data_IF_661972912258
#
_entry.id   IF_661972912258
#
_cell.length_a   1.000
_cell.length_b   1.000
_cell.length_c   1.000
_cell.angle_alpha   90.00
_cell.angle_beta   90.00
_cell.angle_gamma   90.00
#
_symmetry.space_group_name_H-M   'P 1'
#
loop_
_entity.id
_entity.type
_entity.pdbx_description
1 polymer ?
#
# COMPACT_ATOMS: atom_id res chain seq x y z
N UNK A 1 15.97 -13.09 -0.77
CA UNK A 1 16.16 -14.18 -0.35
C UNK A 1 14.72 -15.07 -0.08
N UNK A 2 14.41 -15.27 1.10
CA UNK A 2 13.42 -15.47 1.56
C UNK A 2 11.94 -15.24 0.98
N UNK A 3 11.78 -14.28 1.37
CA UNK A 3 10.04 -13.22 0.72
C UNK A 3 10.50 -13.19 -0.89
N UNK A 4 11.66 -12.81 -0.97
CA UNK A 4 11.58 -12.39 -2.92
C UNK A 4 11.12 -13.98 -3.49
N UNK A 5 11.53 -15.13 -2.94
CA UNK A 5 10.72 -16.30 -3.26
C UNK A 5 9.64 -16.68 -2.84
N UNK A 6 8.78 -16.09 -2.05
CA UNK A 6 7.38 -16.21 -1.48
C UNK A 6 6.60 -15.20 -2.65
N UNK A 7 7.15 -14.59 -2.60
CA UNK A 7 6.57 -13.26 -3.83
C UNK A 7 6.34 -13.82 -4.89
N UNK A 8 8.08 -14.25 -5.63
CA UNK A 8 7.94 -15.20 -7.20
C UNK A 8 6.71 -16.14 -6.98
N UNK A 9 6.72 -17.27 -5.96
CA UNK A 9 5.88 -18.11 -5.80
C UNK A 9 4.05 -17.55 -5.71
N UNK A 10 4.41 -16.63 -5.33
CA UNK A 10 2.76 -15.75 -5.79
C UNK A 10 2.21 -14.97 -7.23
N UNK A 11 3.62 -15.20 -7.99
CA UNK A 11 3.75 -15.04 -8.83
C UNK A 11 3.01 -15.77 -9.95
N UNK A 12 4.08 -17.06 -9.82
CA UNK A 12 3.42 -18.49 -10.02
C UNK A 12 1.84 -18.91 -10.47
N UNK A 13 1.62 -18.58 -8.97
CA UNK A 13 0.29 -18.86 -8.77
C UNK A 13 -0.89 -17.98 -9.93
N UNK A 14 -0.80 -17.16 -9.45
CA UNK A 14 -1.07 -16.29 -10.70
C UNK A 14 -1.57 -16.37 -11.97
N UNK A 15 -0.20 -16.76 -12.19
CA UNK A 15 0.17 -17.59 -13.72
C UNK A 15 -0.90 -18.23 -14.16
N UNK A 16 -1.10 -19.50 -12.89
CA UNK A 16 -2.11 -20.88 -12.83
C UNK A 16 -3.36 -20.60 -13.09
N UNK A 17 -3.70 -19.69 -12.29
CA UNK A 17 -4.99 -18.66 -11.98
C UNK A 17 -5.63 -17.98 -12.88
N UNK A 18 -5.01 -17.56 -13.86
CA UNK A 18 -5.05 -16.42 -15.14
C UNK A 18 -4.86 -16.92 -16.33
N UNK A 19 -5.63 -18.06 -16.83
CA UNK A 19 -4.97 -18.59 -18.07
C UNK A 19 -4.08 -17.93 -19.24
N UNK A 20 -4.80 -16.12 -19.03
CA UNK A 20 -4.33 -15.83 -20.44
C UNK A 20 -2.97 -14.46 -19.88
N UNK A 21 -2.90 -14.85 -18.66
CA UNK A 21 -1.88 -13.43 -18.16
C UNK A 21 -0.43 -14.41 -18.86
N UNK A 22 0.11 -13.35 -19.34
CA UNK A 22 1.44 -12.84 -20.18
C UNK A 22 2.50 -12.61 -19.37
N UNK A 23 2.97 -11.96 -18.21
CA UNK A 23 3.81 -11.58 -17.13
C UNK A 23 2.97 -11.15 -15.82
N UNK A 24 4.02 -11.07 -15.29
CA UNK A 24 3.88 -10.86 -13.59
C UNK A 24 4.75 -10.26 -12.99
N UNK A 25 4.69 -8.96 -12.56
CA UNK A 25 5.92 -7.99 -11.63
C UNK A 25 4.94 -7.31 -9.98
N UNK A 26 6.23 -7.76 -8.83
CA UNK A 26 5.95 -7.26 -7.65
C UNK A 26 7.13 -6.38 -7.87
N UNK A 27 6.31 -4.79 -7.33
CA UNK A 27 7.32 -3.98 -7.07
C UNK A 27 7.53 -3.10 -6.21
N UNK A 28 8.62 -2.58 -5.58
CA UNK A 28 8.67 -1.38 -4.58
C UNK A 28 7.69 -0.34 -4.75
N UNK A 29 6.84 0.61 -4.48
CA UNK A 29 6.93 1.66 -4.29
C UNK A 29 7.44 3.34 -5.30
N UNK A 30 8.75 2.78 -5.27
CA UNK A 30 10.15 3.35 -5.32
C UNK A 30 10.49 2.47 -6.95
N UNK A 31 10.03 1.99 -7.29
CA UNK A 31 10.17 1.30 -8.27
C UNK A 31 11.30 0.73 -8.72
N UNK A 32 12.03 -0.09 -7.37
CA UNK A 32 12.21 -1.52 -7.16
C UNK A 32 12.13 -2.45 -7.37
N UNK A 33 12.59 -3.50 -8.70
CA UNK A 33 12.17 -4.99 -8.48
C UNK A 33 11.93 -5.85 -6.93
N UNK A 34 10.86 -6.50 -6.76
CA UNK A 34 11.12 -7.42 -6.32
C UNK A 34 11.28 -8.95 -6.13
N UNK A 35 10.24 -9.02 -7.24
CA UNK A 35 10.09 -10.38 -7.51
C UNK A 35 9.20 -9.76 -9.38
N UNK A 36 9.62 -11.23 -10.41
CA UNK A 36 9.37 -11.28 -11.98
C UNK A 36 9.06 -12.51 -12.08
N UNK A 37 7.89 -12.56 -13.10
CA UNK A 37 7.78 -13.91 -13.92
C UNK A 37 7.25 -13.13 -15.47
N UNK A 38 8.29 -12.87 -16.13
CA UNK A 38 8.21 -12.03 -17.36
C UNK A 38 8.91 -12.18 -18.06
N UNK A 39 9.14 -13.44 -19.43
CA UNK A 39 9.87 -13.84 -20.19
C UNK A 39 10.05 -12.32 -21.30
N UNK A 40 9.28 -11.58 -21.66
CA UNK A 40 9.56 -10.90 -22.86
C UNK A 40 9.56 -9.51 -22.59
N UNK A 41 9.72 -8.70 -21.04
CA UNK A 41 9.83 -7.26 -20.89
C UNK A 41 11.05 -6.99 -20.24
N UNK A 42 11.55 -6.20 -20.29
CA UNK A 42 12.44 -5.79 -18.95
C UNK A 42 11.72 -5.28 -17.39
N UNK A 43 11.79 -5.86 -16.86
CA UNK A 43 11.48 -5.50 -15.54
C UNK A 43 11.92 -4.23 -15.15
N UNK A 44 12.53 -4.22 -15.21
CA UNK A 44 13.31 -2.71 -14.20
C UNK A 44 12.51 -0.82 -14.68
N UNK A 45 12.54 -1.22 -16.34
CA UNK A 45 11.64 -0.08 -16.78
C UNK A 45 10.03 -0.11 -16.37
N UNK A 46 9.63 -1.59 -16.32
CA UNK A 46 8.16 -1.99 -15.97
C UNK A 46 7.96 -1.11 -14.83
N UNK A 47 8.80 -1.70 -13.75
CA UNK A 47 8.56 -1.24 -12.47
C UNK A 47 8.35 -0.01 -12.01
N UNK A 48 9.63 0.67 -12.68
CA UNK A 48 10.01 2.63 -12.45
C UNK A 48 8.20 3.09 -13.16
N UNK A 49 8.12 2.76 -14.32
CA UNK A 49 6.72 3.31 -14.75
C UNK A 49 5.44 2.55 -13.68
N UNK A 50 5.65 1.21 -13.66
CA UNK A 50 4.29 1.59 -12.62
C UNK A 50 4.27 2.26 -11.51
N UNK A 51 5.51 2.73 -10.62
CA UNK A 51 5.85 3.47 -9.34
C UNK A 51 5.53 4.89 -9.57
N UNK A 52 5.79 5.61 -10.99
CA UNK A 52 4.88 6.30 -11.55
C UNK A 52 3.40 6.54 -11.84
N UNK A 53 3.03 5.78 -12.37
CA UNK A 53 1.70 5.39 -12.64
C UNK A 53 0.98 5.38 -10.88
N UNK A 54 1.82 4.46 -10.24
CA UNK A 54 1.11 4.46 -8.81
C UNK A 54 0.95 5.72 -8.01
N UNK A 55 2.01 6.73 -8.11
CA UNK A 55 1.45 8.00 -7.49
C UNK A 55 1.10 9.01 -8.39
N UNK A 56 0.66 9.20 -9.30
CA UNK A 56 -0.33 9.74 -10.44
C UNK A 56 -1.92 9.28 -10.02
N UNK A 57 -1.97 8.01 -9.95
CA UNK A 57 -3.04 7.56 -9.62
C UNK A 57 -3.76 8.07 -8.52
N UNK A 58 -2.82 8.16 -7.18
CA UNK A 58 -2.80 7.90 -5.86
C UNK A 58 -3.37 9.72 -5.82
N UNK A 59 -2.35 10.26 -6.72
CA UNK A 59 -2.92 12.06 -6.55
C UNK A 59 -4.63 11.97 -7.29
N UNK A 60 -4.98 11.48 -8.22
CA UNK A 60 -5.42 11.89 -9.06
C UNK A 60 -7.30 11.40 -8.10
N UNK A 61 -6.92 10.01 -7.60
CA UNK A 61 -8.09 9.65 -6.54
C UNK A 61 -8.46 10.07 -5.48
N UNK A 62 -7.05 10.90 -4.91
CA UNK A 62 -7.23 11.84 -3.89
C UNK A 62 -7.78 13.12 -4.57
N UNK A 63 -7.26 13.94 -5.44
CA UNK A 63 -7.95 15.38 -6.01
C UNK A 63 -9.56 14.88 -6.63
N UNK A 64 -9.54 13.77 -6.62
CA UNK A 64 -11.24 13.22 -7.30
C UNK A 64 -12.51 13.12 -5.79
N UNK A 65 -11.68 12.90 -4.58
CA UNK A 65 -12.29 12.55 -3.38
C UNK A 65 -12.66 11.29 -3.63
N UNK A 66 -11.69 10.42 -3.89
CA UNK A 66 -12.56 9.22 -4.18
C UNK A 66 -11.82 7.64 -3.28
N UNK A 67 -11.30 8.23 -2.31
CA UNK A 67 -10.58 7.24 -1.64
C UNK A 67 -10.02 6.94 -1.94
N UNK A 68 -8.89 5.57 -1.23
CA UNK A 68 -7.80 5.27 -1.30
C UNK A 68 -7.46 4.50 -3.04
N UNK A 69 -6.19 5.03 -3.65
CA UNK A 69 -6.27 4.09 -4.87
C UNK A 69 -6.12 2.76 -4.94
N UNK A 70 -7.02 2.16 -5.37
CA UNK A 70 -6.70 0.73 -5.80
C UNK A 70 -5.88 0.07 -6.50
N UNK A 71 -6.59 0.25 -7.97
CA UNK A 71 -6.44 -0.21 -9.07
C UNK A 71 -6.36 0.62 -10.61
N UNK A 72 -5.36 0.25 -11.24
CA UNK A 72 -5.35 0.59 -12.75
C UNK A 72 -5.20 0.03 -13.79
N UNK A 73 -6.19 -0.15 -14.37
CA UNK A 73 -6.54 -1.10 -16.08
C UNK A 73 -5.42 0.11 -16.95
N UNK A 74 -4.72 -0.67 -17.50
CA UNK A 74 -4.51 0.16 -19.12
C UNK A 74 -4.76 -0.68 -20.15
N UNK A 75 -5.61 -0.48 -20.99
CA UNK A 75 -5.89 -1.77 -22.33
C UNK A 75 -5.10 -1.07 -23.68
N UNK A 76 -4.00 -1.72 -23.98
CA UNK A 76 -3.41 -1.24 -25.39
C UNK A 76 -3.85 -2.39 -26.35
N UNK A 77 -3.03 -2.12 -27.98
CA UNK A 77 -3.40 -2.90 -28.77
C UNK A 77 -3.41 -4.52 -28.82
N UNK A 78 -2.80 -5.02 -27.92
CA UNK A 78 -1.87 -6.14 -27.34
C UNK A 78 -2.45 -6.81 -26.25
N UNK A 79 -3.17 -6.08 -25.46
CA UNK A 79 -4.09 -6.57 -24.33
C UNK A 79 -3.92 -5.60 -23.44
N UNK A 80 -4.04 -6.17 -22.14
CA UNK A 80 -4.20 -5.13 -20.73
C UNK A 80 -3.01 -5.34 -20.21
N UNK A 81 -2.52 -4.29 -19.42
CA UNK A 81 -1.87 -4.06 -17.97
C UNK A 81 -2.32 -3.70 -16.75
N UNK A 82 -2.51 -4.51 -15.73
CA UNK A 82 -3.20 -4.11 -14.88
C UNK A 82 -2.56 -3.96 -13.56
N UNK A 83 -2.61 -2.76 -12.60
CA UNK A 83 -1.55 -2.64 -11.64
C UNK A 83 -2.76 -2.57 -10.35
N UNK A 84 -2.37 -3.52 -9.28
CA UNK A 84 -2.82 -3.61 -8.22
C UNK A 84 -1.93 -3.18 -6.49
N UNK A 85 -2.20 -1.78 -6.00
CA UNK A 85 -1.75 -1.94 -4.69
C UNK A 85 -1.37 -3.12 -3.91
N UNK A 86 -0.57 -3.56 -3.70
CA UNK A 86 0.07 -4.29 -2.79
C UNK A 86 0.47 -3.63 -1.24
N UNK A 87 -0.37 -3.57 -0.44
CA UNK A 87 0.21 -2.85 0.59
C UNK A 87 0.72 -1.17 0.60
N UNK A 88 1.30 -0.67 1.27
CA UNK A 88 1.64 0.64 1.47
C UNK A 88 3.00 1.27 0.33
N UNK A 89 3.88 0.11 0.59
CA UNK A 89 4.99 0.32 0.31
C UNK A 89 5.10 -0.63 -1.60
N UNK A 90 4.27 -1.24 -1.58
CA UNK A 90 4.39 -2.09 -2.85
C UNK A 90 2.96 -2.34 -3.74
N UNK A 91 3.29 -2.86 -5.14
CA UNK A 91 2.54 -2.66 -6.47
C UNK A 91 2.92 -4.31 -6.91
N UNK A 92 1.43 -4.47 -7.60
CA UNK A 92 1.36 -5.79 -7.93
C UNK A 92 1.21 -5.53 -9.83
N UNK A 93 1.95 -5.59 -10.36
CA UNK A 93 1.71 -5.78 -12.22
C UNK A 93 1.40 -6.72 -13.00
N UNK A 94 0.40 -7.26 -14.02
CA UNK A 94 0.05 -8.41 -14.68
C UNK A 94 -0.78 -7.68 -15.66
N UNK A 95 0.57 -8.54 -16.83
CA UNK A 95 0.37 -8.10 -18.39
C UNK A 95 -0.85 -9.22 -18.54
N UNK A 96 -1.44 -9.73 -19.48
CA UNK A 96 -2.10 -10.09 -20.07
C UNK A 96 -2.61 -9.60 -21.63
N UNK A 97 -3.26 -10.95 -22.71
CA UNK A 97 -3.45 -11.15 -23.53
C UNK A 97 -5.11 -10.01 -23.61
N UNK A 98 -5.12 -10.11 -24.63
CA UNK A 98 -6.52 -9.14 -25.62
C UNK A 98 -8.04 -10.02 -25.53
N UNK A 99 -7.87 -11.50 -25.12
CA UNK A 99 -8.66 -12.31 -24.79
C UNK A 99 -8.92 -12.72 -23.50
N UNK A 100 -8.06 -11.94 -22.38
CA UNK A 100 -8.54 -12.12 -20.97
C UNK A 100 -9.29 -11.47 -20.48
N UNK A 101 -10.01 -12.20 -19.78
CA UNK A 101 -11.32 -12.16 -19.01
C UNK A 101 -11.00 -11.44 -17.73
N UNK A 102 -11.26 -10.06 -18.33
CA UNK A 102 -11.13 -9.22 -16.74
C UNK A 102 -11.18 -8.94 -15.99
N UNK A 103 -12.63 -9.83 -15.17
CA UNK A 103 -13.47 -9.86 -14.19
C UNK A 103 -12.29 -10.49 -13.25
N UNK A 104 -11.59 -11.87 -14.30
CA UNK A 104 -11.29 -12.83 -13.42
C UNK A 104 -9.64 -12.54 -12.97
N UNK A 105 -9.33 -11.46 -13.76
CA UNK A 105 -7.67 -10.84 -14.10
C UNK A 105 -8.33 -9.58 -12.58
N UNK A 106 -9.28 -8.96 -12.29
CA UNK A 106 -9.46 -8.06 -11.24
C UNK A 106 -9.39 -8.87 -10.26
N UNK A 107 -10.15 -10.23 -10.02
CA UNK A 107 -10.30 -11.07 -8.53
C UNK A 107 -9.13 -11.64 -8.29
N UNK A 108 -8.47 -12.19 -9.05
CA UNK A 108 -7.71 -13.00 -8.89
C UNK A 108 -5.92 -11.75 -8.34
N UNK A 109 -5.83 -10.67 -9.44
CA UNK A 109 -5.20 -9.33 -9.23
C UNK A 109 -5.20 -8.81 -7.92
N UNK A 110 -6.52 -8.75 -7.32
CA UNK A 110 -6.68 -7.94 -6.26
C UNK A 110 -6.28 -8.64 -4.86
N UNK A 111 -6.47 -10.33 -5.01
CA UNK A 111 -6.02 -11.00 -4.13
C UNK A 111 -4.35 -11.08 -4.08
N UNK A 112 -4.09 -11.26 -5.00
CA UNK A 112 -2.62 -11.63 -5.44
C UNK A 112 -1.95 -10.49 -4.72
N UNK A 113 -2.46 -8.74 -4.64
CA UNK A 113 -1.72 -7.76 -4.34
C UNK A 113 -1.92 -8.20 -3.09
N UNK A 114 -3.00 -8.06 -2.13
CA UNK A 114 -3.31 -8.26 -0.76
C UNK A 114 -2.17 -9.70 -0.46
N UNK A 115 -2.32 -10.60 -0.99
CA UNK A 115 -1.29 -11.50 -0.24
C UNK A 115 0.26 -11.41 -0.42
N UNK A 116 0.53 -10.55 -1.66
CA UNK A 116 2.05 -9.83 -1.54
C UNK A 116 2.21 -8.78 -0.36
N UNK A 117 1.44 -7.76 -0.03
CA UNK A 117 1.24 -7.01 1.29
C UNK A 117 1.73 -7.52 2.36
N UNK A 118 0.66 -8.95 3.02
CA UNK A 118 0.98 -9.66 3.77
C UNK A 118 2.45 -10.45 4.17
N UNK A 119 2.97 -10.90 2.76
CA UNK A 119 4.12 -11.57 2.73
C UNK A 119 5.55 -10.65 3.36
N UNK A 120 5.00 -9.34 2.65
CA UNK A 120 6.03 -8.38 3.04
C UNK A 120 5.76 -7.48 4.54
N UNK A 121 4.88 -7.34 4.65
CA UNK A 121 4.56 -6.82 6.51
C UNK A 121 5.01 -7.94 7.28
N UNK A 122 5.09 -9.08 7.27
CA UNK A 122 5.48 -10.43 8.28
C UNK A 122 7.20 -9.92 8.01
N UNK A 123 8.22 -9.41 7.13
CA UNK A 123 9.26 -9.29 7.48
C UNK A 123 8.95 -7.94 7.95
N UNK A 124 8.70 -6.86 7.91
CA UNK A 124 8.99 -5.44 8.50
C UNK A 124 9.14 -5.73 10.37
N UNK A 125 7.87 -6.75 10.48
CA UNK A 125 7.75 -7.42 12.22
C UNK A 125 8.92 -7.90 12.53
N UNK A 126 9.84 -8.65 11.69
CA UNK A 126 11.22 -9.58 11.68
C UNK A 126 12.50 -8.22 12.28
N UNK A 127 12.30 -7.77 10.95
CA UNK A 127 13.75 -6.49 11.22
C UNK A 127 13.06 -5.26 11.99
N UNK A 128 12.22 -5.40 13.20
CA UNK A 128 11.83 -4.74 14.07
C UNK A 128 13.04 -3.88 15.19
N UNK A 129 12.61 -3.17 15.62
CA UNK A 129 14.06 -2.50 16.33
C UNK A 129 14.46 -3.24 17.50
N UNK A 130 15.99 -3.62 17.75
CA UNK A 130 16.21 -3.97 18.88
C UNK A 130 15.89 -3.15 19.81
N UNK A 131 14.91 -3.55 20.79
CA UNK A 131 15.01 -2.82 21.97
C UNK A 131 16.01 -2.99 22.90
N UNK A 132 17.16 -2.12 22.90
CA UNK A 132 18.04 -2.21 24.12
C UNK A 132 17.50 -1.65 25.09
N UNK A 133 17.31 -2.55 26.38
CA UNK A 133 16.56 -2.80 27.47
C UNK A 133 16.80 -1.20 28.05
N UNK A 134 16.76 -0.33 27.39
CA UNK A 134 17.02 0.91 28.67
C UNK A 134 15.48 1.23 29.26
N UNK A 135 15.96 1.34 30.99
CA UNK A 135 14.78 1.48 31.82
C UNK A 135 13.91 1.93 31.35
N UNK A 136 12.42 1.84 31.84
CA UNK A 136 11.10 2.28 31.44
C UNK A 136 11.27 3.74 31.88
N UNK A 137 11.02 4.71 31.42
CA UNK A 137 11.04 6.32 31.47
C UNK A 137 10.67 6.12 33.03
N UNK A 138 11.01 6.63 33.96
CA UNK A 138 10.20 7.11 35.44
C UNK A 138 8.93 8.02 35.38
N UNK A 139 8.05 7.57 36.03
CA UNK A 139 6.96 8.44 35.98
C UNK A 139 7.29 9.67 36.27
N UNK A 140 6.72 10.87 35.62
CA UNK A 140 6.86 12.47 35.57
C UNK A 140 5.75 12.92 35.94
N UNK A 141 5.94 12.83 37.40
CA UNK A 141 5.19 13.42 38.57
C UNK A 141 4.91 15.45 37.75
N UNK A 142 4.11 15.11 37.30
CA UNK A 142 3.83 16.89 36.94
C UNK A 142 3.31 17.60 38.34
N UNK A 143 4.22 17.29 39.33
CA UNK A 143 3.42 18.55 40.61
C UNK A 143 4.08 20.24 39.84
N UNK A 144 2.57 21.07 39.60
CA UNK A 144 2.76 22.46 40.19
C UNK A 144 1.38 22.60 40.10
N UNK A 145 0.94 23.19 41.44
CA UNK A 145 0.08 24.08 41.66
C UNK A 145 0.87 25.39 41.77
N UNK A 146 -0.38 26.42 41.06
CA UNK A 146 0.07 27.87 41.02
C UNK A 146 -0.70 28.65 39.99
N UNK A 147 -1.54 29.00 39.87
CA UNK A 147 -2.44 30.04 39.16
C UNK A 147 -3.81 30.03 39.53
N UNK A 148 -4.31 30.57 40.21
CA UNK A 148 -5.68 31.38 40.27
C UNK A 148 -6.63 31.73 38.76
N UNK A 149 -7.62 31.47 38.02
CA UNK A 149 -7.89 32.41 38.01
C UNK A 149 -8.77 33.04 38.20
N UNK A 150 -9.08 34.19 37.95
CA UNK A 150 -9.47 35.18 38.44
C UNK A 150 -11.39 34.42 38.14
N UNK A 151 -12.12 34.29 38.57
CA UNK A 151 -13.49 34.27 38.73
C UNK A 151 -14.14 35.56 38.47
N UNK A 152 -14.55 35.59 37.33
CA UNK A 152 -15.24 36.92 37.15
C UNK A 152 -16.91 36.45 37.36
N UNK A 153 -17.30 37.08 39.16
CA UNK A 153 -18.60 36.55 39.18
C UNK A 153 -19.70 37.96 38.83
N UNK A 154 -20.59 37.52 37.60
CA UNK A 154 -21.65 38.46 37.01
C UNK A 154 -22.73 39.37 38.46
N UNK A 155 -22.61 40.41 38.09
CA UNK A 155 -22.95 41.43 38.82
C UNK A 155 -24.55 40.71 38.65
N UNK A 156 -24.86 40.64 40.09
CA UNK A 156 -26.50 40.30 40.31
C UNK A 156 -27.33 41.06 40.18
N UNK A 157 -28.49 40.71 39.39
CA UNK A 157 -29.42 41.89 39.42
C UNK A 157 -30.50 41.79 40.47
N UNK A 158 -30.27 43.01 40.86
CA UNK A 158 -31.88 43.57 42.00
C UNK A 158 -32.57 43.22 41.11
N UNK A 159 -33.46 42.19 41.64
CA UNK A 159 -34.35 42.29 41.23
C UNK A 159 -35.75 43.18 42.71
N UNK A 160 -35.98 44.64 42.12
CA UNK A 160 -37.02 44.98 42.56
C UNK A 160 -37.96 44.42 42.44
N UNK A 161 -39.20 44.67 43.06
CA UNK A 161 -40.91 44.01 43.40
C UNK A 161 -40.93 45.59 42.61
#
# INVERSE_FOLDING_TARGET
MAVETEVLNELHRLRTRIPDLTGALAAGADGLVLAEDMPDVQPEGLAALTAAALGVGRRMVDLADRGEFRELLVRGAGGYLATYAAGPSAVLTLLADDRANVGRLHLEGRRGGARIAELLAARSMDDGPVVHGGEPPAPQFRGRILGALPIRIPPQSRYEP
#
